data_IF_429103336291
#
_entry.id   IF_429103336291
#
_cell.length_a   1.000
_cell.length_b   1.000
_cell.length_c   1.000
_cell.angle_alpha   90.00
_cell.angle_beta   90.00
_cell.angle_gamma   90.00
#
_symmetry.space_group_name_H-M   'P 1'
#
loop_
_entity.id
_entity.type
_entity.pdbx_description
1 polymer ?
#
# COMPACT_ATOMS: atom_id res chain seq x y z
N UNK A 1 13.34 9.43 14.02
CA UNK A 1 11.84 9.03 14.23
C UNK A 1 11.92 8.06 13.08
N UNK A 2 11.39 6.95 13.29
CA UNK A 2 11.23 5.93 12.17
C UNK A 2 9.37 5.54 12.18
N UNK A 3 8.88 5.42 10.76
CA UNK A 3 7.36 5.23 10.91
C UNK A 3 7.16 3.54 10.18
N UNK A 4 6.85 3.01 10.49
CA UNK A 4 5.98 1.11 10.29
C UNK A 4 5.10 1.61 9.62
N UNK A 5 5.13 1.60 8.21
CA UNK A 5 3.85 1.56 7.84
C UNK A 5 3.95 0.54 6.74
N UNK A 6 2.70 -0.27 6.44
CA UNK A 6 2.54 -1.66 5.65
C UNK A 6 1.64 -1.13 3.99
N UNK A 7 2.49 -1.80 3.43
CA UNK A 7 2.60 -1.58 1.93
C UNK A 7 2.24 -3.08 1.36
N UNK A 8 1.29 -2.48 0.94
CA UNK A 8 0.55 -4.25 -0.06
C UNK A 8 0.76 -5.38 1.55
N UNK A 9 0.54 -5.51 2.58
CA UNK A 9 0.84 -6.42 3.26
C UNK A 9 2.06 -6.52 3.82
N UNK A 10 3.06 -5.88 3.67
CA UNK A 10 4.52 -5.77 3.39
C UNK A 10 5.19 -4.75 4.35
N UNK A 11 5.39 -4.88 5.88
CA UNK A 11 6.03 -3.65 6.91
C UNK A 11 7.37 -2.93 5.72
N UNK A 12 7.07 -1.74 5.85
CA UNK A 12 7.88 -0.62 5.19
C UNK A 12 8.80 0.64 6.95
N UNK A 13 9.98 0.86 6.81
CA UNK A 13 10.17 1.37 7.93
C UNK A 13 10.52 2.52 7.42
N UNK A 14 10.43 3.93 7.71
CA UNK A 14 10.88 4.89 6.46
C UNK A 14 11.45 6.01 7.93
N UNK A 15 12.46 5.80 7.34
CA UNK A 15 13.19 6.89 7.95
C UNK A 15 13.83 8.34 7.68
N UNK A 16 13.75 9.07 9.19
CA UNK A 16 14.01 10.93 8.72
C UNK A 16 12.25 11.64 8.78
N UNK A 17 11.31 10.81 8.92
CA UNK A 17 10.05 11.09 9.41
C UNK A 17 9.89 12.55 10.20
N UNK A 18 9.61 13.46 10.65
CA UNK A 18 9.17 14.81 11.32
C UNK A 18 7.85 15.24 11.56
N UNK A 19 7.58 16.26 12.50
CA UNK A 19 6.29 16.56 13.04
C UNK A 19 5.58 17.32 11.31
N UNK A 20 6.57 17.81 10.35
CA UNK A 20 6.20 18.92 9.63
C UNK A 20 5.64 17.79 8.52
N UNK A 21 6.19 16.56 8.29
CA UNK A 21 5.62 15.64 6.97
C UNK A 21 4.22 15.13 7.00
N UNK A 22 3.55 15.65 6.06
CA UNK A 22 2.67 15.54 5.91
C UNK A 22 2.54 14.07 4.85
N UNK A 23 0.83 13.45 5.05
CA UNK A 23 0.96 11.93 4.72
C UNK A 23 0.89 12.05 2.98
N UNK A 24 0.80 13.12 2.76
CA UNK A 24 1.09 13.30 0.70
C UNK A 24 2.98 12.99 1.11
N UNK A 25 3.54 13.79 1.66
CA UNK A 25 5.28 13.37 1.44
C UNK A 25 5.63 12.28 1.62
N UNK A 26 4.80 11.75 2.80
CA UNK A 26 5.01 10.51 3.06
C UNK A 26 4.77 9.20 2.01
N UNK A 27 3.62 9.42 1.47
CA UNK A 27 3.35 8.92 0.64
C UNK A 27 4.03 8.80 -1.03
N UNK A 28 4.62 10.32 -1.23
CA UNK A 28 5.23 10.33 -2.25
C UNK A 28 6.73 9.90 -1.64
N UNK A 29 7.32 10.11 -0.71
CA UNK A 29 8.49 8.91 -0.40
C UNK A 29 8.04 7.59 -0.74
N UNK A 30 7.27 7.28 -0.27
CA UNK A 30 6.75 5.48 0.04
C UNK A 30 6.75 5.15 -1.73
N UNK A 31 5.94 5.74 -2.45
CA UNK A 31 5.57 5.94 -3.77
C UNK A 31 7.03 5.62 -4.71
N UNK A 32 7.86 7.04 -4.58
CA UNK A 32 9.33 6.82 -5.05
C UNK A 32 10.30 5.80 -4.64
N UNK A 33 9.98 5.35 -3.45
CA UNK A 33 10.81 3.77 -3.39
C UNK A 33 10.58 2.94 -3.22
N UNK A 34 9.13 2.59 -3.68
CA UNK A 34 8.26 1.20 -4.14
C UNK A 34 8.33 1.66 -5.48
N UNK A 35 8.56 2.66 -6.27
CA UNK A 35 8.35 2.73 -7.88
C UNK A 35 6.83 2.49 -8.03
N UNK A 36 5.87 2.41 -6.93
CA UNK A 36 4.53 2.64 -7.32
C UNK A 36 3.71 4.29 -7.11
N UNK A 37 3.18 4.21 -8.57
CA UNK A 37 2.72 5.64 -8.98
C UNK A 37 1.49 5.41 -8.96
N UNK A 38 0.53 6.59 -8.77
CA UNK A 38 -1.21 6.38 -8.69
C UNK A 38 -1.78 7.13 -7.74
N UNK A 39 -3.02 7.61 -7.39
CA UNK A 39 -2.94 8.02 -5.71
C UNK A 39 -3.09 6.63 -5.07
N UNK A 40 -2.25 7.66 -3.68
CA UNK A 40 -2.87 6.51 -2.21
C UNK A 40 -3.52 7.77 -1.39
N UNK A 41 -3.71 6.34 -0.54
CA UNK A 41 -4.40 7.11 0.96
C UNK A 41 -3.24 6.53 1.83
N UNK A 42 -3.28 6.99 3.49
CA UNK A 42 -2.57 6.85 4.59
C UNK A 42 -3.92 5.99 5.23
N UNK A 43 -3.80 4.90 6.19
CA UNK A 43 -4.53 4.35 6.77
C UNK A 43 -4.17 3.94 8.05
N UNK A 44 -4.93 4.97 9.47
CA UNK A 44 -4.21 4.48 10.62
C UNK A 44 -5.29 2.96 11.08
N UNK A 45 -4.91 2.10 11.34
CA UNK A 45 -5.67 1.43 12.08
C UNK A 45 -4.84 0.49 13.59
N UNK A 46 -5.95 0.72 14.29
CA UNK A 46 -5.72 0.86 15.54
C UNK A 46 -6.81 -0.38 16.35
N UNK A 47 -6.85 -1.36 16.49
CA UNK A 47 -7.10 -2.57 17.41
C UNK A 47 -8.41 -2.75 16.08
N UNK A 48 -9.06 -2.46 15.86
CA UNK A 48 -10.74 -2.90 15.45
C UNK A 48 -11.29 -1.42 14.36
N UNK A 49 -10.61 -0.47 14.85
CA UNK A 49 -10.87 1.17 14.15
C UNK A 49 -9.83 1.16 13.40
N UNK A 50 -9.95 1.16 11.70
CA UNK A 50 -9.60 1.42 10.67
C UNK A 50 -9.74 3.08 10.23
N UNK A 51 -9.16 3.87 9.84
CA UNK A 51 -9.41 5.18 9.90
C UNK A 51 -8.85 5.71 8.48
N UNK A 52 -8.61 6.96 7.62
CA UNK A 52 -8.25 6.88 6.20
C UNK A 52 -7.71 8.64 6.64
N UNK A 53 -6.37 8.80 6.71
CA UNK A 53 -6.04 10.21 7.05
C UNK A 53 -5.72 10.95 5.82
N UNK A 54 -6.15 12.34 6.26
CA UNK A 54 -6.57 13.02 4.83
C UNK A 54 -4.89 13.57 4.82
N UNK A 55 -4.66 14.00 3.51
CA UNK A 55 -3.60 14.47 2.88
C UNK A 55 -2.91 15.23 3.08
N UNK A 56 -3.12 16.06 4.39
CA UNK A 56 -3.07 17.17 4.71
C UNK A 56 -2.84 16.60 6.16
N UNK A 57 -2.92 15.56 6.49
CA UNK A 57 -2.87 15.26 7.76
C UNK A 57 -0.93 14.73 7.88
N UNK A 58 -1.19 14.80 9.16
CA UNK A 58 0.23 14.37 10.26
C UNK A 58 0.94 13.05 10.25
N UNK A 59 0.81 12.19 9.80
CA UNK A 59 1.02 10.62 10.66
C UNK A 59 1.92 10.75 11.59
N UNK A 60 3.03 11.64 11.88
CA UNK A 60 3.89 11.63 12.75
C UNK A 60 2.97 12.26 14.14
N UNK A 61 2.61 13.44 14.07
CA UNK A 61 1.59 14.01 14.78
C UNK A 61 0.25 13.16 15.14
N UNK A 62 -0.37 12.37 14.52
CA UNK A 62 -1.38 11.46 14.86
C UNK A 62 -0.69 10.35 15.90
N UNK A 63 0.76 9.45 15.40
CA UNK A 63 1.25 8.77 16.16
C UNK A 63 1.66 9.40 17.53
N UNK A 64 2.19 10.86 17.95
CA UNK A 64 2.44 11.39 19.13
C UNK A 64 1.47 11.57 19.80
N UNK A 65 -0.21 12.22 19.05
CA UNK A 65 -1.46 12.26 19.75
C UNK A 65 -1.86 10.27 20.28
N UNK A 66 -1.73 9.69 19.59
CA UNK A 66 -2.01 8.49 20.41
C UNK A 66 -0.97 7.73 21.59
N UNK A 67 0.12 8.95 21.16
CA UNK A 67 1.19 8.04 22.42
C UNK A 67 1.46 6.90 23.40
N UNK A 68 1.03 6.44 24.22
CA UNK A 68 1.09 5.19 24.75
C UNK A 68 0.45 3.95 23.69
N UNK A 69 -0.55 4.32 22.81
CA UNK A 69 -1.47 3.47 22.08
C UNK A 69 -0.67 3.22 21.35
N UNK A 70 0.69 4.96 20.07
CA UNK A 70 1.29 4.51 19.33
C UNK A 70 1.84 3.06 18.94
N UNK A 71 2.00 2.43 19.52
CA UNK A 71 2.38 0.74 19.33
C UNK A 71 1.28 -0.23 18.93
N UNK A 72 0.43 0.66 19.62
CA UNK A 72 -0.95 -0.61 18.54
C UNK A 72 -1.56 -0.17 17.70
N UNK A 73 -0.90 0.81 17.07
CA UNK A 73 -1.77 1.82 15.82
C UNK A 73 -0.67 1.26 14.32
N UNK A 74 -0.90 0.63 13.42
CA UNK A 74 -0.22 0.46 12.30
C UNK A 74 -0.87 1.27 11.18
N UNK A 75 0.10 2.28 10.49
CA UNK A 75 -0.75 2.59 9.44
C UNK A 75 -0.17 1.12 8.40
N UNK A 76 -1.60 1.76 7.29
CA UNK A 76 -0.95 0.81 6.28
C UNK A 76 -1.52 2.30 4.69
N UNK A 77 -0.50 1.84 3.82
CA UNK A 77 -0.85 2.71 2.48
C UNK A 77 -1.80 1.54 1.38
N UNK A 78 -2.60 2.78 1.50
CA UNK A 78 -3.91 1.87 0.48
C UNK A 78 -3.81 2.73 -0.84
N UNK A 79 -3.66 1.77 -1.99
CA UNK A 79 -3.91 2.85 -3.38
C UNK A 79 -5.50 2.60 -3.77
N UNK A 80 -5.83 4.06 -3.95
CA UNK A 80 -7.43 4.71 -4.18
C UNK A 80 -7.59 4.29 -5.74
N UNK A 81 -5.93 4.34 -6.60
CA UNK A 81 -6.15 4.55 -7.99
C UNK A 81 -5.82 2.52 -8.82
N UNK A 82 -6.60 2.68 -9.69
CA UNK A 82 -6.37 0.69 -9.86
C UNK A 82 -5.05 0.52 -10.43
N UNK A 83 -4.61 -0.97 -8.92
CA UNK A 83 -3.47 -1.97 -9.69
C UNK A 83 -4.58 -3.23 -9.63
N UNK A 84 -5.04 -2.61 -11.16
CA UNK A 84 -5.24 -4.14 -11.66
C UNK A 84 -4.23 -5.22 -11.59
N UNK A 85 -4.00 -5.86 -10.75
CA UNK A 85 -3.04 -6.61 -10.70
C UNK A 85 -2.28 -7.23 -12.18
N UNK A 86 -1.23 -7.27 -12.41
CA UNK A 86 -0.86 -8.61 -13.22
C UNK A 86 -0.75 -9.52 -12.64
N UNK A 87 -1.86 -10.08 -13.20
CA UNK A 87 -2.82 -11.22 -13.19
C UNK A 87 -1.39 -12.11 -13.97
N UNK A 88 -0.10 -12.25 -13.90
CA UNK A 88 1.01 -13.34 -14.62
C UNK A 88 1.41 -13.98 -13.99
N UNK A 89 1.75 -15.28 -14.67
CA UNK A 89 1.85 -16.65 -13.54
C UNK A 89 0.72 -17.39 -13.55
N UNK A 90 0.25 -18.49 -13.83
CA UNK A 90 0.42 -19.18 -14.58
C UNK A 90 -0.27 -20.35 -15.03
N UNK A 91 -0.51 -20.37 -16.30
CA UNK A 91 -0.14 -21.84 -17.28
C UNK A 91 -1.42 -22.83 -16.87
N UNK A 92 -1.04 -23.45 -18.45
CA UNK A 92 -1.44 -24.58 -18.74
C UNK A 92 -3.05 -25.56 -18.02
N UNK A 93 -3.91 -25.73 -18.75
CA UNK A 93 -5.10 -26.44 -18.79
C UNK A 93 -5.26 -27.07 -20.28
N UNK A 94 -4.97 -28.01 -20.23
CA UNK A 94 -4.49 -29.05 -21.57
C UNK A 94 -5.79 -29.14 -21.97
N UNK A 95 -6.61 -28.76 -22.81
CA UNK A 95 -7.73 -29.65 -23.89
C UNK A 95 -7.09 -29.60 -25.47
N UNK A 96 -6.77 -31.28 -25.25
CA UNK A 96 -6.64 -32.36 -26.35
C UNK A 96 -7.07 -31.95 -28.06
N UNK A 97 -6.12 -32.85 -29.24
CA UNK A 97 -6.73 -32.26 -30.29
C UNK A 97 -7.87 -33.36 -30.98
N UNK A 98 -7.84 -33.14 -31.72
CA UNK A 98 -8.85 -33.13 -32.47
C UNK A 98 -9.70 -32.62 -33.87
N UNK A 99 -9.53 -33.41 -35.36
CA UNK A 99 -10.14 -34.02 -36.45
C UNK A 99 -10.82 -32.21 -37.14
N UNK A 100 -10.24 -32.56 -38.42
CA UNK A 100 -11.15 -31.92 -39.47
C UNK A 100 -10.41 -31.47 -40.86
N UNK A 101 -10.42 -32.04 -41.89
CA UNK A 101 -10.67 -30.60 -43.01
C UNK A 101 -9.28 -30.74 -43.71
N UNK A 102 -9.14 -31.79 -44.78
CA UNK A 102 -9.05 -31.62 -46.17
C UNK A 102 -8.65 -30.40 -47.12
N UNK A 103 -7.32 -30.50 -47.95
CA UNK A 103 -7.45 -30.34 -49.44
C UNK A 103 -6.73 -30.61 -49.83
N UNK A 104 -6.15 -31.08 -51.01
CA UNK A 104 -5.33 -31.61 -51.88
C UNK A 104 -4.83 -32.54 -52.17
#
# INVERSE_FOLDING_TARGET
MELKVYVDNLPRLISGINRRTTCQEVIYALAHATGKTGRFVLVEKWRTSERSLAPHDKPLELLLKWGEYAQDVQFVLRCLGEHRAPSRASDETNDVPGAGGSAF
#
